data_IF_483999352355
#
_entry.id   IF_483999352355
#
_cell.length_a   1.000
_cell.length_b   1.000
_cell.length_c   1.000
_cell.angle_alpha   90.00
_cell.angle_beta   90.00
_cell.angle_gamma   90.00
#
_symmetry.space_group_name_H-M   'P 1'
#
loop_
_entity.id
_entity.type
_entity.pdbx_description
1 polymer ?
#
# COMPACT_ATOMS: atom_id res chain seq x y z
N UNK A 1 -12.09 -18.75 4.43
CA UNK A 1 -10.68 -18.93 4.18
C UNK A 1 -10.64 -17.68 3.35
N UNK A 2 -10.08 -16.90 3.84
CA UNK A 2 -10.05 -15.58 3.46
C UNK A 2 -9.00 -15.17 2.12
N UNK A 3 -8.93 -14.98 0.96
CA UNK A 3 -7.91 -15.35 0.34
C UNK A 3 -7.18 -14.18 0.06
N UNK A 4 -5.27 -14.65 0.69
CA UNK A 4 -4.68 -14.15 0.43
C UNK A 4 -4.98 -12.73 -0.70
N UNK A 5 -4.49 -11.27 0.11
CA UNK A 5 -4.77 -10.43 -0.85
C UNK A 5 -4.19 -10.14 -2.16
N UNK A 6 -4.93 -9.97 -3.38
CA UNK A 6 -4.02 -9.86 -4.11
C UNK A 6 -3.15 -8.72 -4.15
N UNK A 7 -1.57 -8.65 -4.67
CA UNK A 7 -0.87 -7.59 -4.49
C UNK A 7 -0.66 -6.76 -5.31
N UNK A 8 -0.94 -5.42 -5.16
CA UNK A 8 -0.88 -4.50 -6.64
C UNK A 8 0.35 -3.98 -6.99
N UNK A 9 0.33 -3.99 -8.11
CA UNK A 9 1.76 -4.04 -9.01
C UNK A 9 2.12 -2.11 -8.86
N UNK A 10 3.15 -1.75 -8.62
CA UNK A 10 2.90 -0.38 -8.44
C UNK A 10 3.00 0.66 -9.70
N UNK A 11 2.74 -0.05 -11.31
CA UNK A 11 2.96 0.73 -12.28
C UNK A 11 2.17 1.52 -12.55
N UNK A 12 0.68 1.31 -11.83
CA UNK A 12 -0.37 1.67 -12.40
C UNK A 12 -0.97 2.81 -11.72
N UNK A 13 -0.17 2.71 -9.63
CA UNK A 13 -0.62 3.69 -9.21
C UNK A 13 0.26 4.73 -8.98
N UNK A 14 -0.31 5.95 -9.43
CA UNK A 14 -0.09 7.44 -9.30
C UNK A 14 -0.45 8.23 -8.30
N UNK A 15 -1.50 7.83 -7.53
CA UNK A 15 -2.15 8.47 -6.25
C UNK A 15 -2.19 7.42 -4.85
N UNK A 16 -2.18 7.95 -4.10
CA UNK A 16 -2.97 7.33 -2.66
C UNK A 16 -4.47 7.10 -2.84
N UNK A 17 -5.26 5.65 -3.00
CA UNK A 17 -6.38 5.36 -3.27
C UNK A 17 -6.89 6.00 -2.21
N UNK A 18 -6.79 6.48 -0.89
CA UNK A 18 -7.04 6.99 0.35
C UNK A 18 -7.04 8.74 1.13
N UNK A 19 -5.79 8.98 0.79
CA UNK A 19 -5.44 10.76 0.81
C UNK A 19 -5.15 11.35 -0.47
N UNK A 20 -5.40 10.62 -1.79
CA UNK A 20 -5.24 11.19 -3.28
C UNK A 20 -3.71 12.30 -3.40
N UNK A 21 -2.66 11.97 -2.43
CA UNK A 21 -1.64 12.40 -2.45
C UNK A 21 -0.78 11.73 -3.37
N UNK A 22 0.17 12.41 -4.47
CA UNK A 22 0.90 12.07 -5.76
C UNK A 22 1.79 11.66 -5.34
N UNK A 23 1.92 9.97 -5.92
CA UNK A 23 3.53 9.37 -5.34
C UNK A 23 4.56 10.30 -5.96
N UNK A 24 6.05 9.85 -6.12
CA UNK A 24 7.00 10.57 -5.99
C UNK A 24 8.05 10.61 -5.16
N UNK A 25 9.16 11.80 -5.40
CA UNK A 25 10.37 11.29 -4.95
C UNK A 25 9.90 11.79 -3.21
N UNK A 26 9.15 12.37 -2.63
CA UNK A 26 8.99 12.65 -1.43
C UNK A 26 7.77 11.59 -1.04
N UNK A 27 6.86 11.06 -1.61
CA UNK A 27 5.75 10.23 -0.83
C UNK A 27 6.29 8.68 -1.71
N UNK A 28 6.71 8.26 -1.31
CA UNK A 28 7.18 6.94 -1.48
C UNK A 28 6.01 5.38 -1.57
N UNK A 29 5.57 4.85 -2.66
CA UNK A 29 4.85 3.85 -2.21
C UNK A 29 4.97 2.97 -1.41
N UNK A 30 3.66 2.36 -0.42
CA UNK A 30 3.92 1.32 0.47
C UNK A 30 2.87 0.62 -0.18
N UNK A 31 3.19 -0.82 0.37
CA UNK A 31 2.02 -1.90 0.27
C UNK A 31 1.21 -2.44 1.63
N UNK A 32 -0.01 -2.41 1.80
CA UNK A 32 -0.63 -2.47 2.80
C UNK A 32 -0.64 -4.34 3.04
N UNK A 33 0.10 -4.72 3.79
CA UNK A 33 -0.13 -6.38 4.02
C UNK A 33 -1.37 -7.00 3.64
N UNK A 34 -2.13 -6.09 4.55
CA UNK A 34 -3.69 -6.99 4.77
C UNK A 34 -4.35 -6.97 3.84
N UNK A 35 -3.94 -6.09 2.80
CA UNK A 35 -5.06 -5.64 1.59
C UNK A 35 -4.07 -5.84 0.34
N UNK A 36 -3.08 -5.80 0.18
CA UNK A 36 -2.52 -6.11 -0.89
C UNK A 36 -2.07 -4.44 -1.63
N UNK A 37 -3.05 -3.34 -1.42
CA UNK A 37 -2.95 -1.95 -2.16
C UNK A 37 -1.74 -1.42 -1.78
N UNK A 38 -1.17 -0.25 -3.07
CA UNK A 38 -0.02 1.01 -2.69
C UNK A 38 -1.37 1.83 -2.15
N UNK A 39 -0.47 2.21 -0.82
CA UNK A 39 -0.96 3.55 -0.28
C UNK A 39 0.23 4.51 0.11
N UNK A 40 0.13 5.47 0.60
CA UNK A 40 1.05 6.15 1.27
C UNK A 40 1.50 5.73 2.74
N UNK A 41 2.95 5.74 3.20
CA UNK A 41 2.95 5.61 4.38
C UNK A 41 2.19 6.16 5.65
N UNK A 42 1.99 7.66 5.08
CA UNK A 42 0.55 8.21 5.87
C UNK A 42 -0.57 7.47 6.35
N UNK A 43 -1.22 7.06 5.40
CA UNK A 43 -2.11 6.03 5.83
C UNK A 43 -2.17 4.64 5.73
N UNK A 44 -0.85 4.65 6.14
CA UNK A 44 -0.31 2.48 6.22
C UNK A 44 0.58 2.57 7.64
N UNK A 45 0.03 4.00 8.74
CA UNK A 45 1.03 4.32 10.18
C UNK A 45 1.25 2.62 10.40
N UNK A 46 0.50 1.60 10.63
CA UNK A 46 0.70 0.61 11.53
C UNK A 46 1.43 -0.18 10.43
N UNK A 47 2.10 -1.25 11.49
CA UNK A 47 2.95 -2.73 11.12
C UNK A 47 2.52 -3.99 11.47
N UNK A 48 2.68 -4.74 11.05
CA UNK A 48 2.40 -5.94 11.24
C UNK A 48 3.67 -7.14 10.88
N UNK A 49 3.95 -7.76 11.84
CA UNK A 49 4.54 -9.34 11.54
C UNK A 49 3.79 -10.41 10.91
N UNK A 50 4.42 -10.22 9.42
CA UNK A 50 4.21 -11.59 9.07
C UNK A 50 4.42 -13.17 9.33
N UNK A 51 3.88 -13.88 10.01
CA UNK A 51 4.43 -14.69 9.98
C UNK A 51 4.92 -15.72 8.69
N UNK A 52 6.10 -16.25 9.08
CA UNK A 52 6.66 -17.18 7.87
C UNK A 52 5.86 -18.23 7.37
#
# INVERSE_FOLDING_TARGET
TSPRPEWQPDGNVVSCPVCHTIFGLFTRKHHCRKCGRVVCSACSPHRITIPR
#
